data_IF_796102781453
#
_entry.id   IF_796102781453
#
_cell.length_a   1.000
_cell.length_b   1.000
_cell.length_c   1.000
_cell.angle_alpha   90.00
_cell.angle_beta   90.00
_cell.angle_gamma   90.00
#
_symmetry.space_group_name_H-M   'P 1'
#
loop_
_entity.id
_entity.type
_entity.pdbx_description
1 polymer ?
#
# COMPACT_ATOMS: atom_id res chain seq x y z
N UNK A 1 -28.66 14.65 -29.76
CA UNK A 1 -27.69 14.18 -28.51
C UNK A 1 -28.68 12.66 -28.09
N UNK A 2 -29.49 12.28 -28.59
CA UNK A 2 -30.41 10.96 -28.48
C UNK A 2 -29.79 10.01 -29.69
N UNK A 3 -29.45 10.48 -30.51
CA UNK A 3 -28.73 9.31 -31.89
C UNK A 3 -27.43 9.22 -31.31
N UNK A 4 -26.77 9.59 -31.19
CA UNK A 4 -25.40 8.85 -30.52
C UNK A 4 -25.49 7.70 -29.30
N UNK A 5 -26.50 7.77 -28.71
CA UNK A 5 -26.64 6.73 -27.48
C UNK A 5 -26.88 5.53 -27.90
N UNK A 6 -27.77 5.84 -28.88
CA UNK A 6 -28.52 4.52 -29.83
C UNK A 6 -27.70 3.99 -30.77
N UNK A 7 -26.50 4.51 -31.32
CA UNK A 7 -25.58 4.08 -32.25
C UNK A 7 -24.43 3.02 -31.26
N UNK A 8 -24.10 3.70 -29.84
CA UNK A 8 -23.74 3.09 -29.16
C UNK A 8 -24.31 1.82 -28.76
N UNK A 9 -25.33 1.92 -28.16
CA UNK A 9 -26.49 0.63 -27.64
C UNK A 9 -26.30 -0.44 -29.07
N UNK A 10 -26.72 -0.07 -30.41
CA UNK A 10 -26.57 -0.96 -31.08
C UNK A 10 -25.05 -1.33 -31.60
N UNK A 11 -24.09 -0.86 -31.24
CA UNK A 11 -22.68 -1.40 -31.58
C UNK A 11 -22.11 -2.22 -30.52
N UNK A 12 -22.70 -1.99 -29.20
CA UNK A 12 -22.74 -3.14 -27.69
C UNK A 12 -23.63 -4.57 -28.12
N UNK A 13 -24.74 -4.33 -28.82
CA UNK A 13 -25.54 -5.74 -28.80
C UNK A 13 -24.77 -6.75 -30.03
N UNK A 14 -24.01 -5.65 -31.12
CA UNK A 14 -23.07 -6.67 -32.45
C UNK A 14 -22.02 -7.22 -31.93
N UNK A 15 -21.37 -6.54 -30.34
CA UNK A 15 -20.43 -7.26 -30.17
C UNK A 15 -20.93 -8.59 -28.93
N UNK A 16 -21.99 -8.53 -28.43
CA UNK A 16 -22.52 -9.82 -27.74
C UNK A 16 -22.94 -11.07 -28.29
N UNK A 17 -23.25 -10.79 -29.51
CA UNK A 17 -23.79 -11.38 -30.46
C UNK A 17 -22.62 -12.86 -31.39
N UNK A 18 -21.44 -12.07 -31.03
CA UNK A 18 -20.21 -12.08 -31.94
C UNK A 18 -18.91 -12.73 -31.20
N UNK A 19 -18.99 -13.15 -29.83
CA UNK A 19 -17.85 -13.28 -28.50
C UNK A 19 -18.42 -14.81 -28.00
N UNK A 20 -17.66 -15.57 -28.33
CA UNK A 20 -17.76 -16.82 -27.57
C UNK A 20 -17.66 -16.96 -25.79
N UNK A 21 -18.92 -17.65 -25.23
CA UNK A 21 -18.15 -17.58 -23.42
C UNK A 21 -17.02 -17.42 -22.86
N UNK A 22 -16.10 -17.94 -23.53
CA UNK A 22 -14.03 -18.02 -23.08
C UNK A 22 -14.29 -16.09 -23.43
N UNK A 23 -14.39 -16.04 -24.35
CA UNK A 23 -14.23 -14.37 -24.27
C UNK A 23 -14.75 -12.98 -23.57
N UNK A 24 -15.51 -13.33 -23.13
CA UNK A 24 -16.55 -13.07 -22.22
C UNK A 24 -15.93 -12.99 -20.39
N UNK A 25 -15.47 -13.95 -20.22
CA UNK A 25 -14.82 -14.71 -18.90
C UNK A 25 -13.68 -13.64 -19.24
N UNK A 26 -12.89 -13.39 -20.45
CA UNK A 26 -11.22 -13.06 -20.65
C UNK A 26 -12.10 -11.47 -20.43
N UNK A 27 -12.76 -10.77 -20.99
CA UNK A 27 -12.77 -9.55 -20.71
C UNK A 27 -13.55 -8.97 -19.32
N UNK A 28 -14.37 -9.83 -18.70
CA UNK A 28 -14.28 -9.35 -17.22
C UNK A 28 -13.33 -10.32 -16.53
N UNK A 29 -12.28 -10.82 -16.62
CA UNK A 29 -11.00 -11.12 -16.20
C UNK A 29 -10.38 -9.72 -16.17
N UNK A 30 -10.52 -9.08 -17.83
CA UNK A 30 -9.52 -7.64 -17.76
C UNK A 30 -9.86 -6.52 -17.17
N UNK A 31 -11.41 -6.52 -17.07
CA UNK A 31 -12.16 -5.59 -16.30
C UNK A 31 -11.93 -5.63 -14.61
N UNK A 32 -11.54 -6.98 -14.38
CA UNK A 32 -11.36 -7.34 -13.15
C UNK A 32 -9.47 -7.03 -12.75
N UNK A 33 -8.94 -7.20 -13.94
CA UNK A 33 -7.42 -7.16 -13.58
C UNK A 33 -7.20 -5.41 -13.39
N UNK A 34 -8.11 -4.66 -14.31
CA UNK A 34 -7.87 -3.41 -14.85
C UNK A 34 -7.79 -2.47 -13.60
N UNK A 35 -9.05 -2.76 -12.93
CA UNK A 35 -8.87 -2.93 -11.46
C UNK A 35 -8.60 -3.12 -10.18
N UNK A 36 -7.57 -4.24 -10.40
CA UNK A 36 -6.79 -4.56 -9.28
C UNK A 36 -5.10 -3.90 -9.33
N UNK A 37 -5.13 -3.95 -10.73
CA UNK A 37 -3.87 -3.08 -10.94
C UNK A 37 -3.90 -1.76 -10.67
N UNK A 38 -4.91 -0.93 -10.56
CA UNK A 38 -4.89 0.49 -9.90
C UNK A 38 -4.40 0.91 -8.77
N UNK A 39 -4.76 -0.12 -7.95
CA UNK A 39 -4.01 -0.12 -6.66
C UNK A 39 -2.72 -0.28 -6.54
N UNK A 40 -2.55 -1.10 -7.22
CA UNK A 40 -0.99 -1.56 -7.02
C UNK A 40 0.17 -0.67 -7.24
N UNK A 41 -0.61 -0.10 -8.78
CA UNK A 41 0.07 1.24 -9.28
C UNK A 41 0.56 2.35 -8.53
N UNK A 42 -0.73 2.60 -7.99
CA UNK A 42 -0.77 4.11 -7.02
C UNK A 42 0.72 4.02 -6.58
N UNK A 43 0.83 2.81 -5.24
CA UNK A 43 2.05 2.64 -4.22
C UNK A 43 3.53 2.08 -5.18
N UNK A 44 2.87 2.00 -6.60
CA UNK A 44 4.30 1.56 -7.38
C UNK A 44 4.98 3.08 -8.35
N UNK A 45 4.29 4.04 -8.30
CA UNK A 45 4.63 5.30 -8.67
C UNK A 45 5.55 5.30 -7.13
N UNK A 46 6.87 6.08 -8.30
CA UNK A 46 7.76 6.79 -7.07
C UNK A 46 6.98 8.02 -6.22
N UNK A 47 7.60 8.28 -5.20
CA UNK A 47 7.18 9.31 -4.08
C UNK A 47 6.64 10.66 -4.36
N UNK A 48 6.54 10.69 -5.92
CA UNK A 48 6.33 12.02 -6.64
C UNK A 48 4.71 12.37 -6.83
N UNK A 49 3.44 11.49 -6.26
CA UNK A 49 2.00 11.80 -6.09
C UNK A 49 1.67 12.60 -5.11
N UNK A 50 1.67 14.12 -5.24
CA UNK A 50 0.62 14.92 -4.54
C UNK A 50 -0.35 14.27 -3.42
N UNK A 51 -0.03 14.38 -1.98
CA UNK A 51 -0.87 14.01 -0.81
C UNK A 51 -1.66 12.50 -0.78
N UNK A 52 -0.59 11.76 -0.72
CA UNK A 52 -0.71 10.11 -0.84
C UNK A 52 -1.49 10.14 0.92
N UNK A 53 -2.62 9.87 1.24
CA UNK A 53 -2.87 9.17 2.76
C UNK A 53 -3.57 7.52 2.50
N UNK A 54 -2.57 6.52 2.77
CA UNK A 54 -3.19 5.45 3.05
C UNK A 54 -3.69 4.92 4.00
N UNK A 55 -4.51 4.09 4.23
CA UNK A 55 -4.56 2.72 5.68
C UNK A 55 -4.94 1.90 5.43
N UNK A 56 -4.08 1.11 6.10
CA UNK A 56 -4.11 -0.36 5.57
C UNK A 56 -3.74 -1.48 6.60
N UNK A 57 -5.10 -1.82 6.72
CA UNK A 57 -5.66 -2.87 7.87
C UNK A 57 -5.57 -4.21 7.27
N UNK A 58 -5.01 -5.69 8.36
CA UNK A 58 -5.10 -6.66 8.49
C UNK A 58 -6.04 -6.77 9.29
N UNK A 59 -6.90 -7.76 8.88
CA UNK A 59 -7.87 -8.06 10.27
C UNK A 59 -7.27 -9.74 10.75
N UNK A 60 -7.53 -9.59 12.34
CA UNK A 60 -7.40 -10.71 12.82
C UNK A 60 -7.82 -12.19 12.03
N UNK A 61 -6.83 -13.38 11.94
CA UNK A 61 -7.21 -14.61 11.59
C UNK A 61 -7.04 -14.36 9.93
N UNK A 62 -7.18 -13.12 9.52
CA UNK A 62 -7.28 -12.85 8.06
C UNK A 62 -6.00 -12.80 6.74
N UNK A 63 -5.48 -14.03 5.99
CA UNK A 63 -4.30 -13.59 5.18
C UNK A 63 -3.84 -12.37 4.51
N UNK A 64 -5.17 -11.63 4.10
CA UNK A 64 -5.43 -10.74 3.01
C UNK A 64 -5.45 -9.39 4.03
N UNK A 65 -4.68 -8.31 3.76
CA UNK A 65 -5.23 -7.09 3.85
C UNK A 65 -6.23 -6.24 3.34
N UNK A 66 -7.04 -5.09 3.51
CA UNK A 66 -7.93 -4.20 3.18
C UNK A 66 -7.03 -2.80 3.07
N UNK A 67 -7.32 -1.98 1.94
CA UNK A 67 -6.37 -0.74 1.65
C UNK A 67 -7.63 0.57 1.46
N UNK A 68 -7.79 1.35 2.14
CA UNK A 68 -8.05 2.72 2.33
C UNK A 68 -7.11 4.16 1.73
N UNK A 69 -7.28 4.68 0.74
CA UNK A 69 -6.75 5.88 0.46
C UNK A 69 -7.84 6.96 0.07
N UNK A 70 -6.88 8.09 0.25
CA UNK A 70 -7.27 9.07 0.05
C UNK A 70 -7.81 9.57 -1.27
N UNK A 71 -9.33 10.05 -2.16
CA UNK A 71 -9.21 9.62 -3.49
C UNK A 71 -9.96 8.68 -3.79
N UNK A 72 -10.34 7.44 -3.09
CA UNK A 72 -10.90 6.31 -3.19
C UNK A 72 -12.26 6.76 -3.91
N UNK A 73 -12.82 5.75 -4.84
CA UNK A 73 -13.98 6.52 -4.87
C UNK A 73 -15.55 5.98 -4.02
N UNK A 74 -16.11 6.61 -3.27
CA UNK A 74 -16.95 6.11 -2.25
C UNK A 74 -16.45 6.34 -1.02
N UNK A 75 -14.92 5.97 -1.00
CA UNK A 75 -14.84 6.06 0.26
C UNK A 75 -14.33 4.76 1.15
N UNK A 76 -14.46 3.43 -0.14
CA UNK A 76 -14.93 2.54 0.14
C UNK A 76 -13.26 1.27 0.10
N UNK A 77 -13.25 0.65 1.35
CA UNK A 77 -12.16 0.11 1.96
C UNK A 77 -11.96 -1.65 0.65
N UNK A 78 -10.83 -1.53 -0.28
CA UNK A 78 -10.69 -2.42 -0.85
C UNK A 78 -9.95 -3.12 -0.47
N UNK A 79 -9.81 -4.41 -1.22
CA UNK A 79 -9.32 -6.05 -0.97
C UNK A 79 -7.77 -5.97 -1.04
N UNK A 80 -6.52 -6.62 -0.30
CA UNK A 80 -5.53 -6.80 -0.68
C UNK A 80 -5.40 -7.63 -1.71
N UNK A 81 -4.78 -7.74 -2.87
CA UNK A 81 -4.90 -8.80 -4.18
C UNK A 81 -3.83 -10.04 -3.45
N UNK A 82 -3.10 -10.00 -2.56
CA UNK A 82 -2.10 -11.10 -2.37
C UNK A 82 -2.08 -11.14 -0.46
N UNK A 83 -1.92 -12.35 0.15
CA UNK A 83 -1.40 -12.40 1.26
C UNK A 83 -0.41 -11.20 1.80
N UNK A 84 -0.86 -10.88 3.08
CA UNK A 84 0.06 -10.07 3.84
C UNK A 84 1.82 -10.45 4.54
N UNK A 85 1.87 -11.62 4.30
CA UNK A 85 2.80 -12.31 4.60
C UNK A 85 3.79 -12.94 3.62
N UNK A 86 3.09 -12.30 1.94
CA UNK A 86 4.06 -12.14 1.29
C UNK A 86 5.35 -11.09 0.97
N UNK A 87 6.02 -11.10 -0.11
CA UNK A 87 6.83 -10.09 -0.02
C UNK A 87 6.75 -9.41 -0.94
N UNK A 88 5.49 -9.49 -1.80
CA UNK A 88 4.61 -8.53 -2.86
C UNK A 88 3.09 -8.87 -3.05
N UNK A 89 2.78 -7.86 -4.02
CA UNK A 89 1.65 -8.19 -4.19
C UNK A 89 0.76 -7.32 -3.33
N UNK A 90 1.03 -6.77 -2.24
CA UNK A 90 0.20 -6.12 -1.85
C UNK A 90 0.97 -5.19 -0.77
N UNK A 91 0.06 -3.90 -0.21
CA UNK A 91 0.29 -2.77 0.52
C UNK A 91 1.38 -2.44 1.62
N UNK A 92 1.58 -3.62 2.28
CA UNK A 92 2.13 -3.68 3.14
C UNK A 92 3.71 -3.88 2.90
N UNK A 93 4.07 -4.29 2.19
CA UNK A 93 5.15 -4.85 1.40
C UNK A 93 5.81 -3.58 0.99
N UNK A 94 4.57 -2.76 0.15
CA UNK A 94 5.18 -1.89 -1.09
C UNK A 94 5.71 -0.60 -0.33
N UNK A 95 4.89 -0.28 0.36
CA UNK A 95 4.72 0.75 1.38
C UNK A 95 6.09 0.71 2.06
N UNK A 96 7.46 -0.07 2.19
CA UNK A 96 8.22 -0.46 2.97
C UNK A 96 9.22 -0.74 2.07
N UNK A 97 9.32 -0.61 0.73
CA UNK A 97 10.42 -1.45 -0.23
C UNK A 97 11.77 -1.12 -0.04
N UNK A 98 11.60 0.72 0.06
CA UNK A 98 13.15 0.83 0.41
C UNK A 98 13.73 1.30 1.58
N UNK A 99 12.73 0.50 2.52
CA UNK A 99 13.46 0.40 3.87
C UNK A 99 13.84 -0.84 4.17
N UNK A 100 12.98 -1.94 3.41
CA UNK A 100 13.62 -3.30 3.15
C UNK A 100 14.42 -3.88 2.38
N UNK A 101 14.56 -3.26 1.09
CA UNK A 101 15.32 -3.36 0.05
C UNK A 101 16.46 -2.44 0.19
N UNK A 102 17.55 -2.43 0.24
CA UNK A 102 18.68 -1.29 -0.70
C UNK A 102 18.56 -0.33 -1.46
N UNK A 103 18.22 0.70 -1.16
CA UNK A 103 18.10 1.69 -2.26
C UNK A 103 18.99 2.70 -1.66
N UNK A 104 19.91 3.44 -2.51
CA UNK A 104 20.68 4.36 -2.26
C UNK A 104 20.09 5.72 -2.30
N UNK A 105 19.37 6.32 -2.75
CA UNK A 105 18.20 7.23 -2.30
C UNK A 105 17.43 7.70 -1.52
N UNK A 106 17.08 6.38 -0.94
CA UNK A 106 16.18 6.34 0.16
C UNK A 106 16.87 6.54 1.97
N UNK A 107 16.82 7.60 2.75
CA UNK A 107 17.15 7.40 3.82
C UNK A 107 15.60 7.60 4.97
N UNK A 108 15.70 6.46 5.64
CA UNK A 108 14.98 6.46 6.69
C UNK A 108 15.62 6.19 8.19
N UNK A 109 14.14 6.26 9.26
CA UNK A 109 14.82 6.24 10.22
C UNK A 109 13.68 5.30 10.51
N UNK A 110 13.44 3.81 11.76
CA UNK A 110 12.24 3.37 12.27
C UNK A 110 12.53 2.98 13.52
N UNK A 111 11.49 3.62 13.69
CA UNK A 111 10.95 3.56 15.81
C UNK A 111 10.40 2.42 15.93
N UNK A 112 10.48 1.65 17.09
CA UNK A 112 9.46 0.61 17.50
C UNK A 112 10.38 0.18 19.27
N UNK A 113 8.94 0.25 20.06
CA UNK A 113 8.91 -0.38 21.25
C UNK A 113 9.49 -1.97 21.26
N UNK A 114 8.95 -2.60 20.68
CA UNK A 114 9.46 -3.96 20.02
C UNK A 114 10.48 -4.17 18.59
N UNK A 115 11.70 -3.62 18.20
CA UNK A 115 12.04 -3.74 17.37
C UNK A 115 12.92 -5.37 17.09
N UNK A 116 13.00 -5.59 15.71
CA UNK A 116 13.12 -6.68 15.28
C UNK A 116 14.61 -6.69 15.68
N UNK A 117 14.85 -8.05 16.06
CA UNK A 117 16.58 -8.97 16.13
C UNK A 117 17.10 -8.26 17.49
N UNK A 118 16.28 -6.74 18.32
CA UNK A 118 17.00 -6.16 19.13
C UNK A 118 16.56 -6.52 20.61
N UNK A 119 17.10 -7.24 20.94
CA UNK A 119 16.62 -7.94 22.60
C UNK A 119 16.90 -6.42 23.48
N UNK A 120 15.46 -6.10 24.34
CA UNK A 120 15.15 -5.56 25.71
C UNK A 120 15.43 -4.25 25.56
N UNK A 121 14.85 -3.38 24.40
CA UNK A 121 14.39 -1.76 24.51
C UNK A 121 13.15 -2.12 25.81
N UNK A 122 13.87 -0.72 26.15
CA UNK A 122 12.96 -0.01 27.28
C UNK A 122 12.49 1.27 26.55
N UNK A 123 11.69 1.86 26.48
CA UNK A 123 11.03 2.90 25.83
C UNK A 123 9.38 3.26 26.78
N UNK A 124 9.88 4.63 26.53
CA UNK A 124 7.82 5.00 27.22
C UNK A 124 6.63 4.99 26.80
N UNK A 125 7.39 5.22 25.15
CA UNK A 125 6.18 4.97 24.13
C UNK A 125 6.10 3.83 23.39
N UNK A 126 4.61 3.52 23.00
CA UNK A 126 4.15 2.08 22.62
C UNK A 126 4.18 2.44 20.85
N UNK A 127 4.62 3.45 20.35
CA UNK A 127 4.66 4.10 18.68
C UNK A 127 5.18 3.30 18.22
N UNK A 128 5.44 2.84 16.64
CA UNK A 128 5.68 2.33 15.85
C UNK A 128 6.02 2.51 14.66
N UNK A 129 6.44 3.14 13.75
CA UNK A 129 6.46 3.58 12.17
C UNK A 129 8.10 3.68 11.84
N UNK A 130 8.08 4.52 10.32
CA UNK A 130 9.38 4.41 9.36
C UNK A 130 8.84 5.70 9.20
N UNK A 131 9.81 7.27 9.50
CA UNK A 131 10.09 8.12 8.12
C UNK A 131 11.05 7.86 7.47
N UNK A 132 11.03 8.21 6.00
CA UNK A 132 11.91 7.91 4.71
C UNK A 132 11.46 8.84 4.02
N UNK A 133 12.85 9.24 3.31
CA UNK A 133 12.82 10.44 2.45
C UNK A 133 13.38 9.86 1.03
N UNK A 134 13.26 10.22 0.28
CA UNK A 134 14.13 10.20 -1.21
C UNK A 134 14.68 11.08 -1.40
N UNK A 135 16.48 10.81 -1.28
CA UNK A 135 16.85 12.45 -1.63
C UNK A 135 17.38 12.40 -3.18
N UNK A 136 16.56 12.09 -3.71
CA UNK A 136 16.83 12.34 -5.72
C UNK A 136 15.51 12.99 -5.92
N UNK A 137 14.32 13.49 -5.37
CA UNK A 137 13.59 14.02 -5.75
C UNK A 137 12.77 15.23 -4.19
N UNK A 138 12.60 16.60 -4.81
CA UNK A 138 11.77 17.25 -3.68
C UNK A 138 10.46 16.82 -3.20
N UNK A 139 10.70 17.35 -1.75
CA UNK A 139 9.12 16.95 -1.48
C UNK A 139 8.86 15.63 -1.05
N UNK A 140 9.88 14.71 -1.41
CA UNK A 140 9.36 13.14 -1.49
C UNK A 140 9.69 12.27 -0.07
N UNK A 141 8.65 12.41 1.09
CA UNK A 141 8.87 12.13 1.95
C UNK A 141 7.99 11.31 2.86
N UNK A 142 7.87 10.29 3.65
CA UNK A 142 6.45 9.84 3.82
C UNK A 142 6.82 9.51 5.21
N UNK A 143 5.45 9.39 6.05
CA UNK A 143 5.79 8.90 7.54
C UNK A 143 4.80 7.93 7.74
N UNK A 144 5.51 6.63 8.04
CA UNK A 144 4.39 5.30 8.20
C UNK A 144 4.36 5.66 9.69
N UNK A 145 3.43 5.14 10.03
CA UNK A 145 3.07 4.34 11.36
C UNK A 145 2.21 3.19 11.24
N UNK A 146 2.39 2.07 12.32
CA UNK A 146 2.15 1.10 12.32
C UNK A 146 1.92 0.25 13.91
N UNK A 147 1.04 -0.90 14.03
CA UNK A 147 1.07 -1.30 14.85
C UNK A 147 1.92 -2.58 15.41
N UNK A 148 2.51 -3.30 14.14
CA UNK A 148 3.56 -4.39 14.28
C UNK A 148 4.17 -4.61 15.25
N UNK A 149 4.56 -5.11 16.25
CA UNK A 149 6.13 -5.52 16.63
C UNK A 149 7.03 -6.17 15.73
N UNK A 150 8.41 -6.18 15.95
CA UNK A 150 9.53 -7.07 15.32
C UNK A 150 9.24 -6.51 13.84
N UNK A 151 8.90 -5.05 12.96
CA UNK A 151 8.40 -4.59 12.08
C UNK A 151 8.64 -3.40 11.73
N UNK A 152 9.59 -3.01 10.40
CA UNK A 152 10.28 -4.12 9.42
C UNK A 152 11.60 -4.22 9.94
N UNK A 153 11.60 -5.49 9.17
CA UNK A 153 12.99 -6.03 9.46
C UNK A 153 14.43 -5.09 8.00
N UNK A 154 14.53 -4.00 8.97
CA UNK A 154 15.05 -2.96 7.73
C UNK A 154 16.35 -3.67 6.71
N UNK A 155 16.52 -3.67 5.39
CA UNK A 155 17.45 -3.93 4.69
C UNK A 155 17.61 -5.91 4.74
N UNK A 156 16.67 -6.36 5.19
CA UNK A 156 17.23 -7.92 5.22
C UNK A 156 15.98 -8.43 4.72
N UNK A 157 14.90 -7.73 3.52
CA UNK A 157 14.43 -8.29 3.05
C UNK A 157 12.56 -8.50 3.54
N UNK A 158 11.68 -8.35 2.98
CA UNK A 158 10.26 -8.80 3.58
C UNK A 158 10.54 -9.81 4.51
N UNK A 159 9.61 -9.16 5.98
CA UNK A 159 9.11 -10.31 6.99
C UNK A 159 8.01 -9.56 7.39
N UNK A 160 7.24 -9.96 7.03
CA UNK A 160 6.03 -10.05 8.38
C UNK A 160 5.66 -10.76 9.63
N UNK A 161 6.20 -10.51 10.86
CA UNK A 161 6.29 -11.40 11.73
C UNK A 161 5.42 -12.79 11.84
N UNK A 162 5.62 -14.09 12.17
CA UNK A 162 4.83 -15.03 12.01
C UNK A 162 3.63 -15.07 13.21
N UNK A 163 4.18 -14.73 14.09
CA UNK A 163 3.51 -14.32 16.03
C UNK A 163 2.14 -13.46 15.74
N UNK A 164 2.29 -12.66 14.89
CA UNK A 164 1.86 -11.28 14.16
C UNK A 164 0.35 -11.71 13.21
N UNK A 165 0.70 -12.97 12.47
CA UNK A 165 -0.28 -13.25 11.40
C UNK A 165 -1.72 -13.60 11.96
N UNK A 166 -2.17 -14.10 13.03
CA UNK A 166 -3.37 -14.52 14.17
C UNK A 166 -3.66 -13.29 14.35
N UNK A 167 -3.06 -11.67 14.56
CA UNK A 167 -3.48 -10.59 14.74
C UNK A 167 -4.27 -9.57 14.37
N UNK A 168 -4.58 -8.73 14.12
CA UNK A 168 -5.00 -7.28 13.65
C UNK A 168 -4.09 -6.10 13.62
N UNK A 169 -3.51 -5.55 12.65
CA UNK A 169 -2.66 -4.59 12.65
C UNK A 169 -3.04 -3.75 11.71
N UNK A 170 -2.61 -2.79 11.99
CA UNK A 170 -2.95 -1.15 11.25
C UNK A 170 -1.65 -0.25 10.69
N UNK A 171 -1.47 -0.02 9.75
CA UNK A 171 -0.33 0.66 8.95
C UNK A 171 -0.73 1.70 7.90
N UNK A 172 -0.41 2.77 8.97
CA UNK A 172 -1.10 4.28 7.73
C UNK A 172 0.33 5.25 7.06
N UNK A 173 0.28 5.29 5.99
CA UNK A 173 0.96 6.03 5.27
C UNK A 173 1.00 7.51 5.10
N UNK A 174 1.39 8.35 5.62
CA UNK A 174 1.36 9.81 5.08
C UNK A 174 2.43 10.46 4.44
N UNK A 175 2.14 11.08 3.04
CA UNK A 175 3.42 11.80 2.50
C UNK A 175 2.90 13.22 3.27
N UNK A 176 4.38 13.43 3.50
CA UNK A 176 4.87 14.67 4.20
C UNK A 176 5.91 15.39 3.35
N UNK A 177 5.79 16.88 3.34
CA UNK A 177 6.79 17.38 2.61
C UNK A 177 8.37 17.33 3.85
N UNK A 178 9.25 17.57 2.87
CA UNK A 178 10.90 17.46 3.67
C UNK A 178 10.86 18.92 5.10
N UNK A 179 9.96 19.70 4.60
CA UNK A 179 10.15 20.96 5.67
C UNK A 179 9.66 20.73 6.82
N UNK A 180 8.52 19.16 6.76
CA UNK A 180 7.90 19.33 8.41
C UNK A 180 8.37 18.20 8.82
N UNK A 181 10.08 17.21 8.54
CA UNK A 181 10.52 16.42 8.93
C UNK A 181 11.45 17.33 10.26
N UNK A 182 11.92 18.10 10.06
CA UNK A 182 12.37 18.80 11.74
C UNK A 182 11.33 18.78 12.89
N UNK A 183 9.87 19.54 12.34
CA UNK A 183 8.81 19.70 12.99
C UNK A 183 8.33 18.45 13.31
N UNK A 184 8.06 17.22 12.83
CA UNK A 184 7.75 16.17 13.58
C UNK A 184 9.11 15.26 14.39
N UNK A 185 10.42 15.24 14.08
CA UNK A 185 11.48 15.02 15.25
C UNK A 185 11.63 16.03 16.54
N UNK A 186 10.87 16.83 16.33
CA UNK A 186 11.16 17.75 17.54
C UNK A 186 10.65 17.18 18.75
N UNK A 187 11.39 16.46 19.74
CA UNK A 187 11.35 16.34 20.94
C UNK A 187 11.28 17.28 22.20
#
# INVERSE_FOLDING_TARGET
MLNMVLLQMHQINLLHTTMNQPDIAQLTNEINHSKANDMQSEMTEPMQQTGMRAILYKAPAKPNGKILHAGAANGNWANSPQPIAGNNGHSFAKALEHVIAVNANNKFISYNNHPPDVPKVRTKSNSKGVLMMDTGNDDAAAWIVHTVPGFPKARTGYLFPPAEVQKGHLLICLTIKEDQIDTIGKC
#
